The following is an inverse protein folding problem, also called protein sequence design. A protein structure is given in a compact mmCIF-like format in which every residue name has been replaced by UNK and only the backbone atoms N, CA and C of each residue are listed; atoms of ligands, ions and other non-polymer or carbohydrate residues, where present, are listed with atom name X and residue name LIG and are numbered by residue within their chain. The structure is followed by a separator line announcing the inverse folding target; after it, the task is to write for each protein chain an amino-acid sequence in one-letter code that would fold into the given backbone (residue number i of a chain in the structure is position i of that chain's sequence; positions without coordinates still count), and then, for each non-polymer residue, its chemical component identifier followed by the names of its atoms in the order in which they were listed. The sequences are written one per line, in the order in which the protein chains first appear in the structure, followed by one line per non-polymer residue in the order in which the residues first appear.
data_IF_464591053859
#
_entry.id   IF_464591053859
#
_cell.length_a   1.000
_cell.length_b   1.000
_cell.length_c   1.000
_cell.angle_alpha   90.00
_cell.angle_beta   90.00
_cell.angle_gamma   90.00
#
_symmetry.space_group_name_H-M   'P 1'
#
loop_
_entity.id
_entity.type
_entity.pdbx_description
1 polymer ?
#
# COMPACT_ATOMS: atom_id res chain seq x y z
N UNK A 1 -3.64 -0.66 -12.48
CA UNK A 1 -4.60 -0.43 -13.59
C UNK A 1 -4.38 1.21 -13.71
N UNK A 2 -4.36 0.94 -15.22
CA UNK A 2 -4.77 2.60 -15.87
C UNK A 2 -5.99 2.44 -16.71
N UNK A 3 -6.66 3.55 -16.81
CA UNK A 3 -7.96 3.83 -17.70
C UNK A 3 -7.22 4.91 -18.63
N UNK A 4 -7.55 4.87 -19.81
CA UNK A 4 -6.80 5.60 -20.92
C UNK A 4 -7.71 5.98 -21.59
N UNK A 5 -8.32 7.19 -22.00
CA UNK A 5 -9.44 7.78 -22.98
C UNK A 5 -9.14 6.92 -24.30
N UNK A 6 -9.39 6.44 -25.48
CA UNK A 6 -8.60 5.76 -26.69
C UNK A 6 -9.36 7.05 -27.56
N UNK A 7 -10.58 7.10 -27.21
CA UNK A 7 -11.44 7.86 -28.23
C UNK A 7 -12.32 8.49 -27.39
N UNK A 8 -13.40 9.71 -28.15
CA UNK A 8 -13.90 10.36 -27.57
C UNK A 8 -14.30 11.23 -26.33
N UNK A 9 -14.96 12.28 -25.76
CA UNK A 9 -15.04 12.65 -25.07
C UNK A 9 -15.93 12.56 -23.66
N UNK A 10 -15.37 12.79 -22.46
CA UNK A 10 -16.42 11.88 -21.14
C UNK A 10 -17.54 13.09 -21.03
N UNK A 11 -18.43 12.15 -21.67
CA UNK A 11 -19.83 12.37 -21.40
C UNK A 11 -20.57 11.81 -20.14
N UNK A 12 -22.15 12.77 -20.22
CA UNK A 12 -22.66 11.54 -19.23
C UNK A 12 -23.45 10.51 -19.67
N UNK A 13 -23.04 9.50 -19.59
CA UNK A 13 -23.97 8.39 -19.72
C UNK A 13 -23.12 6.81 -19.62
N UNK A 14 -23.35 5.77 -20.31
CA UNK A 14 -22.91 4.48 -19.91
C UNK A 14 -21.35 4.80 -20.67
N UNK A 15 -20.17 4.40 -20.27
CA UNK A 15 -18.91 3.64 -21.02
C UNK A 15 -18.83 2.68 -21.04
N UNK A 16 -18.24 2.38 -22.30
CA UNK A 16 -17.66 0.53 -22.28
C UNK A 16 -16.06 1.08 -22.01
N UNK A 17 -15.40 -0.57 -21.57
CA UNK A 17 -14.33 -0.35 -20.82
C UNK A 17 -13.72 -1.54 -21.63
N UNK A 18 -12.54 -1.43 -22.54
CA UNK A 18 -12.25 -2.11 -23.07
C UNK A 18 -10.78 -2.35 -22.20
N UNK A 19 -10.64 -3.88 -21.64
CA UNK A 19 -9.12 -4.35 -21.24
C UNK A 19 -8.27 -4.44 -21.97
N UNK A 20 -7.34 -3.68 -22.48
CA UNK A 20 -6.17 -3.68 -22.85
C UNK A 20 -5.00 -4.88 -21.98
N UNK A 21 -4.57 -6.32 -22.26
CA UNK A 21 -3.93 -7.21 -21.70
C UNK A 21 -2.58 -7.11 -22.05
N UNK A 22 -1.41 -6.76 -21.44
CA UNK A 22 0.26 -6.49 -22.26
C UNK A 22 0.59 -8.41 -21.80
N UNK A 23 0.84 -9.14 -22.99
CA UNK A 23 1.62 -10.30 -22.19
C UNK A 23 2.55 -10.96 -22.07
N UNK A 24 3.66 -9.49 -22.75
CA UNK A 24 4.85 -9.31 -21.65
C UNK A 24 5.37 -9.49 -19.96
N UNK A 25 4.00 -8.87 -19.80
CA UNK A 25 3.91 -8.71 -17.89
C UNK A 25 2.95 -9.73 -17.32
N UNK A 26 2.97 -9.95 -16.37
CA UNK A 26 2.90 -11.61 -15.79
C UNK A 26 0.98 -11.14 -16.01
N UNK A 27 0.44 -12.16 -16.27
CA UNK A 27 -1.36 -12.33 -16.44
C UNK A 27 -1.70 -12.41 -15.81
N UNK A 28 -1.91 -12.99 -14.45
CA UNK A 28 -2.25 -13.26 -13.14
C UNK A 28 -2.64 -11.35 -12.46
N UNK A 29 -1.59 -10.78 -12.14
CA UNK A 29 -2.06 -9.30 -11.46
C UNK A 29 -3.13 -8.42 -12.73
N UNK A 30 -3.11 -8.46 -13.70
CA UNK A 30 -3.77 -7.96 -14.96
C UNK A 30 -5.46 -8.42 -14.73
N UNK A 31 -5.54 -9.68 -14.94
CA UNK A 31 -6.69 -10.52 -14.61
C UNK A 31 -7.71 -9.92 -13.49
N UNK A 32 -6.60 -10.27 -11.89
CA UNK A 32 -6.88 -9.95 -10.69
C UNK A 32 -7.80 -8.57 -10.40
N UNK A 33 -6.82 -7.32 -11.75
CA UNK A 33 -7.29 -5.84 -11.85
C UNK A 33 -8.45 -5.80 -12.65
N UNK A 34 -8.69 -6.50 -13.69
CA UNK A 34 -9.93 -6.46 -14.30
C UNK A 34 -11.04 -7.08 -12.91
N UNK A 35 -10.97 -8.17 -12.95
CA UNK A 35 -12.20 -9.42 -11.82
C UNK A 35 -12.29 -8.01 -10.68
N UNK A 36 -11.40 -7.13 -9.83
CA UNK A 36 -11.94 -6.35 -9.02
C UNK A 36 -12.72 -5.16 -9.59
N UNK A 37 -12.27 -4.51 -11.01
CA UNK A 37 -12.94 -3.34 -11.65
C UNK A 37 -14.40 -4.17 -12.34
N UNK A 38 -14.97 -5.41 -12.35
CA UNK A 38 -15.85 -5.69 -12.54
C UNK A 38 -17.02 -6.04 -11.72
N UNK A 39 -15.94 -6.02 -10.63
CA UNK A 39 -16.93 -6.41 -8.76
C UNK A 39 -17.27 -4.90 -8.43
N UNK A 40 -16.46 -3.66 -8.80
CA UNK A 40 -16.54 -2.52 -8.17
C UNK A 40 -17.96 -2.04 -9.53
N UNK A 41 -17.42 -2.60 -10.25
CA UNK A 41 -18.91 -1.36 -11.06
C UNK A 41 -20.02 -2.40 -10.91
N UNK A 42 -20.19 -3.76 -10.18
CA UNK A 42 -21.14 -3.88 -9.72
C UNK A 42 -21.43 -4.08 -8.56
N UNK A 43 -20.70 -3.09 -7.63
CA UNK A 43 -21.31 -2.70 -6.78
C UNK A 43 -20.74 -3.24 -5.38
N UNK A 44 -20.06 -4.14 -5.40
CA UNK A 44 -19.09 -4.94 -4.41
C UNK A 44 -18.50 -4.22 -4.20
N UNK A 45 -18.16 -4.34 -2.53
CA UNK A 45 -17.48 -3.71 -1.78
C UNK A 45 -16.18 -4.16 -1.48
N UNK A 46 -14.62 -3.66 -2.25
CA UNK A 46 -13.62 -5.27 -2.23
C UNK A 46 -13.42 -5.09 -0.86
N UNK A 47 -12.93 -6.16 -0.52
CA UNK A 47 -12.33 -6.24 0.77
C UNK A 47 -11.12 -5.40 1.07
N UNK A 48 -11.46 -4.31 1.72
CA UNK A 48 -10.25 -3.33 1.74
C UNK A 48 -8.97 -3.70 3.02
N UNK A 49 -9.12 -4.46 3.56
CA UNK A 49 -8.11 -4.80 4.42
C UNK A 49 -6.98 -5.98 4.15
N UNK A 50 -6.13 -4.80 2.83
CA UNK A 50 -5.08 -5.43 2.52
C UNK A 50 -4.08 -5.09 3.85
N UNK A 51 -3.78 -6.11 4.74
CA UNK A 51 -2.97 -6.18 6.11
C UNK A 51 -1.21 -5.32 5.41
N UNK A 52 -0.71 -5.73 3.99
CA UNK A 52 0.22 -4.84 3.81
C UNK A 52 0.16 -3.49 3.27
N UNK A 53 -1.10 -2.90 3.13
CA UNK A 53 -1.24 -1.39 2.66
C UNK A 53 -0.94 -0.66 4.33
N UNK A 54 -1.86 -1.34 5.45
CA UNK A 54 -1.71 -0.84 6.78
C UNK A 54 0.03 -1.17 7.42
N UNK A 55 0.77 -1.80 6.72
CA UNK A 55 1.80 -1.92 7.21
C UNK A 55 2.68 -1.32 6.52
N UNK A 56 2.34 -1.05 5.36
CA UNK A 56 3.30 0.29 4.55
C UNK A 56 2.59 1.72 5.23
N UNK A 57 1.19 1.99 5.20
CA UNK A 57 0.95 3.13 5.64
C UNK A 57 1.36 3.14 6.80
N UNK A 58 1.83 2.36 7.86
CA UNK A 58 2.59 2.74 9.44
C UNK A 58 3.97 2.87 8.97
N UNK A 59 4.56 1.95 7.86
CA UNK A 59 5.96 2.27 7.85
C UNK A 59 6.24 3.97 7.71
N UNK A 60 5.34 4.48 6.83
CA UNK A 60 5.71 5.37 6.10
C UNK A 60 5.43 6.88 7.23
N UNK A 61 4.62 6.50 8.08
CA UNK A 61 4.24 7.08 9.36
C UNK A 61 5.82 6.96 10.11
N UNK A 62 6.55 6.37 10.24
CA UNK A 62 7.70 5.53 11.10
C UNK A 62 8.68 7.02 10.03
N UNK A 63 8.65 6.60 8.86
CA UNK A 63 9.39 7.82 7.85
C UNK A 63 9.59 9.32 8.40
N UNK A 64 8.41 9.51 8.37
CA UNK A 64 8.06 11.23 8.82
C UNK A 64 8.46 11.32 10.41
N UNK A 65 8.28 10.71 11.61
CA UNK A 65 8.04 10.35 12.41
C UNK A 65 10.44 10.33 12.72
N UNK A 66 10.60 9.71 11.93
CA UNK A 66 12.15 9.78 11.80
C UNK A 66 12.91 11.32 11.61
N UNK A 67 11.96 11.56 10.23
CA UNK A 67 12.49 12.93 9.72
C UNK A 67 12.14 13.99 10.83
N UNK A 68 11.32 13.93 11.48
CA UNK A 68 11.13 14.85 12.94
C UNK A 68 12.03 14.82 13.50
N UNK A 69 13.40 13.50 13.58
CA UNK A 69 13.40 13.16 14.35
C UNK A 69 13.45 12.14 16.04
N UNK A 70 12.34 11.86 15.68
CA UNK A 70 11.54 11.14 16.60
C UNK A 70 13.04 9.58 16.96
N UNK A 71 13.07 9.68 18.16
CA UNK A 71 13.42 8.07 18.88
C UNK A 71 12.48 6.78 18.75
N UNK A 72 13.48 6.06 18.90
CA UNK A 72 12.95 4.85 18.32
C UNK A 72 11.50 4.15 19.54
N UNK A 73 11.71 4.84 21.14
CA UNK A 73 10.85 5.03 21.91
C UNK A 73 9.63 5.59 21.84
N UNK A 74 9.63 6.94 21.14
CA UNK A 74 8.40 7.91 20.57
C UNK A 74 7.88 7.22 19.75
N UNK A 75 8.48 6.49 18.53
CA UNK A 75 7.60 5.91 17.73
C UNK A 75 7.17 4.38 18.37
N UNK A 76 7.89 3.83 19.21
CA UNK A 76 7.01 2.50 19.82
C UNK A 76 5.69 3.08 20.25
N UNK A 77 5.95 3.88 21.07
CA UNK A 77 4.64 4.55 22.21
C UNK A 77 3.82 5.37 21.05
N UNK A 78 4.00 6.09 20.39
CA UNK A 78 2.94 6.22 19.25
C UNK A 78 2.12 5.43 18.65
N UNK A 79 2.86 4.21 18.10
CA UNK A 79 2.30 3.38 17.06
C UNK A 79 1.41 2.16 17.99
N UNK A 80 2.06 1.96 19.14
CA UNK A 80 1.71 0.46 19.42
C UNK A 80 1.07 0.78 20.78
N UNK A 81 1.25 1.41 21.83
CA UNK A 81 -0.01 2.09 22.83
C UNK A 81 0.43 1.76 24.04
N UNK A 82 1.67 0.92 24.05
CA UNK A 82 1.68 -0.10 25.19
C UNK A 82 3.00 0.39 26.08
N UNK A 83 2.96 -0.22 27.10
CA UNK A 83 4.09 0.38 28.37
C UNK A 83 5.26 -0.26 27.58
N UNK A 84 6.09 0.87 27.16
CA UNK A 84 7.01 0.67 26.56
C UNK A 84 8.70 0.46 27.46
N UNK A 85 9.33 -0.11 27.79
CA UNK A 85 9.05 -1.46 26.52
C UNK A 85 8.37 -2.75 26.99
N UNK A 86 7.93 -2.98 28.08
CA UNK A 86 7.07 -4.22 28.68
C UNK A 86 7.84 -5.26 29.23
N UNK A 87 7.71 -6.51 28.49
CA UNK A 87 8.73 -7.61 29.00
C UNK A 87 9.45 -7.57 27.72
N UNK A 88 9.80 -6.03 27.08
CA UNK A 88 11.33 -5.71 26.79
C UNK A 88 11.16 -5.67 25.01
N UNK A 89 11.31 -7.02 24.91
CA UNK A 89 11.93 -7.45 23.48
C UNK A 89 10.92 -7.39 22.51
N UNK A 90 9.70 -8.01 22.25
CA UNK A 90 8.90 -8.18 21.45
C UNK A 90 8.43 -6.86 21.09
N UNK A 91 7.97 -5.63 21.82
CA UNK A 91 7.94 -4.58 21.31
C UNK A 91 8.48 -3.14 20.78
N UNK A 92 9.97 -3.80 21.27
CA UNK A 92 11.24 -3.27 20.51
C UNK A 92 11.98 -3.64 19.43
N UNK A 93 11.68 -4.87 19.15
CA UNK A 93 11.83 -6.00 17.68
C UNK A 93 11.00 -5.34 17.13
N UNK A 94 9.44 -5.12 17.04
CA UNK A 94 8.27 -4.82 16.34
C UNK A 94 8.79 -3.09 15.52
N UNK A 95 9.53 -2.35 16.53
CA UNK A 95 9.24 -1.51 16.69
C UNK A 95 10.96 -1.39 15.28
N UNK A 96 12.25 -1.74 15.75
CA UNK A 96 12.97 -1.93 14.89
C UNK A 96 12.79 -2.16 13.35
N UNK A 97 11.75 -3.63 13.29
CA UNK A 97 11.46 -3.86 12.25
C UNK A 97 10.71 -2.63 10.99
N UNK A 98 10.13 -2.03 11.41
CA UNK A 98 9.22 -0.59 11.14
C UNK A 98 10.26 0.11 10.57
N UNK A 99 11.17 0.38 11.34
CA UNK A 99 12.05 1.47 11.15
C UNK A 99 13.00 1.25 10.13
N UNK A 100 13.73 -0.17 9.44
CA UNK A 100 13.77 -0.78 8.80
C UNK A 100 13.19 -0.98 7.27
N UNK A 101 11.80 -1.01 7.70
CA UNK A 101 10.69 -1.12 6.74
C UNK A 101 10.34 0.25 6.23
N UNK A 102 10.54 1.19 7.14
CA UNK A 102 10.40 2.62 6.69
C UNK A 102 11.83 3.08 5.76
N UNK A 103 12.71 2.69 6.19
CA UNK A 103 14.42 3.13 5.88
C UNK A 103 14.30 1.88 3.98
N UNK A 104 13.76 0.90 3.70
CA UNK A 104 13.34 0.03 2.69
C UNK A 104 12.51 1.48 1.58
N UNK A 105 11.32 1.57 2.18
CA UNK A 105 10.32 2.26 1.42
C UNK A 105 11.16 3.75 0.93
N UNK A 106 11.56 4.46 1.81
CA UNK A 106 11.87 5.83 1.49
C UNK A 106 13.35 5.44 0.28
N UNK A 107 14.37 4.56 0.34
CA UNK A 107 15.30 4.52 -0.73
C UNK A 107 14.88 3.78 -1.76
N UNK A 108 13.97 2.74 -1.70
CA UNK A 108 13.43 2.15 -2.76
C UNK A 108 11.73 2.96 -3.88
N UNK A 109 11.41 3.86 -3.06
CA UNK A 109 10.55 4.82 -3.81
C UNK A 109 9.06 4.05 -4.30
N UNK A 110 8.36 5.24 -4.87
CA UNK A 110 7.06 4.25 -4.96
C UNK A 110 6.63 3.43 -5.88
N UNK A 111 7.51 3.19 -7.13
CA UNK A 111 8.05 2.10 -7.85
C UNK A 111 8.01 0.84 -7.58
N UNK A 112 8.60 0.58 -6.10
CA UNK A 112 8.80 -0.63 -5.52
C UNK A 112 7.31 -0.97 -5.01
N UNK A 113 7.00 -0.33 -4.23
CA UNK A 113 5.15 -0.46 -3.72
C UNK A 113 4.19 -0.60 -4.51
N UNK A 114 4.54 -0.38 -6.33
CA UNK A 114 3.56 -0.82 -7.15
C UNK A 114 3.73 -1.50 -7.88
N UNK A 115 4.83 -2.25 -7.99
CA UNK A 115 5.67 -3.40 -8.48
C UNK A 115 5.33 -4.77 -7.42
N UNK A 116 5.16 -3.87 -6.08
CA UNK A 116 4.84 -4.89 -4.95
C UNK A 116 5.97 -5.92 -5.07
N UNK A 117 7.37 -5.56 -4.34
CA UNK A 117 8.46 -5.43 -3.99
C UNK A 117 8.81 -5.57 -2.68
N UNK A 118 7.81 -4.87 -2.15
CA UNK A 118 7.45 -4.55 -0.89
C UNK A 118 6.66 -5.01 -0.32
#
# INVERSE_FOLDING_TARGET
MRLDLVDGAVMPGHMTVEPAIDFRRPLHPQLESIRRLHALIRGDRPSLRDQRFVRLVEALRVADALAAGASLREIALGMLGDDWPGDGEHVKSRARRRVALAGELTRAGPGAVLARRI
#
